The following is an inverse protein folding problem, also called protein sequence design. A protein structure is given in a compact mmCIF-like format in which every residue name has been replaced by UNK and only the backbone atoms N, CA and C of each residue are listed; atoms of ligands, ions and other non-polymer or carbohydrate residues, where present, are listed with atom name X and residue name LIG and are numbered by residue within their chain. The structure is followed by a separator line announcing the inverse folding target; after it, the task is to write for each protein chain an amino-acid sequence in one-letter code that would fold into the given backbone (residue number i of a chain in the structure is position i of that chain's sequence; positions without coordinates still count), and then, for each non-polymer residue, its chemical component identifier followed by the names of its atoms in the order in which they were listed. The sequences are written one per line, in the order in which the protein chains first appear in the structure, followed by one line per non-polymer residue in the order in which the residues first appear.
data_IF_762036353219
#
_entry.id   IF_762036353219
#
_cell.length_a   1.000
_cell.length_b   1.000
_cell.length_c   1.000
_cell.angle_alpha   90.00
_cell.angle_beta   90.00
_cell.angle_gamma   90.00
#
_symmetry.space_group_name_H-M   'P 1'
#
loop_
_entity.id
_entity.type
_entity.pdbx_description
1 polymer ?
#
# COMPACT_ATOMS: atom_id res chain seq x y z
N UNK A 1 11.92 9.34 14.02
CA UNK A 1 11.89 8.15 13.26
C UNK A 1 12.62 8.54 11.74
N UNK A 2 13.27 7.78 10.81
CA UNK A 2 13.61 8.54 9.83
C UNK A 2 12.22 8.39 8.61
N UNK A 3 11.80 9.60 8.66
CA UNK A 3 10.48 9.58 7.49
C UNK A 3 11.37 9.56 5.74
N UNK A 4 10.18 8.47 6.04
CA UNK A 4 10.17 7.70 4.44
C UNK A 4 9.99 8.85 3.32
N UNK A 5 10.26 8.51 1.67
CA UNK A 5 9.72 9.22 0.70
C UNK A 5 8.82 8.18 -0.18
N UNK A 6 8.76 7.06 0.23
CA UNK A 6 8.57 6.10 -0.91
C UNK A 6 7.13 5.94 -0.65
N UNK A 7 6.70 5.32 -2.58
CA UNK A 7 5.85 5.79 -2.80
C UNK A 7 4.44 4.33 -2.80
N UNK A 8 2.99 4.44 -2.25
CA UNK A 8 2.48 3.37 -1.98
C UNK A 8 1.51 3.46 -2.86
N UNK A 9 1.19 2.52 -3.54
CA UNK A 9 0.18 2.43 -4.38
C UNK A 9 -1.15 1.42 -3.49
N UNK A 10 -2.00 1.85 -3.68
CA UNK A 10 -3.01 1.58 -2.49
C UNK A 10 -4.64 1.03 -3.70
N UNK A 11 -5.20 0.01 -3.89
CA UNK A 11 -6.06 -0.33 -4.13
C UNK A 11 -7.49 0.03 -3.13
N UNK A 12 -8.31 0.24 -3.75
CA UNK A 12 -9.51 0.70 -3.43
C UNK A 12 -10.49 -0.42 -2.56
N UNK A 13 -11.23 -1.01 -3.76
CA UNK A 13 -12.18 -2.12 -3.41
C UNK A 13 -12.20 -3.50 -2.81
N UNK A 14 -12.03 -3.58 -1.41
CA UNK A 14 -11.17 -5.43 -1.23
C UNK A 14 -10.17 -4.63 -0.43
N UNK A 15 -9.89 -3.50 -0.89
CA UNK A 15 -8.20 -3.11 0.59
C UNK A 15 -8.51 -1.67 1.33
N UNK A 16 -8.77 -0.26 1.03
CA UNK A 16 -9.69 0.59 1.91
C UNK A 16 -11.02 -0.18 2.61
N UNK A 17 -11.82 -0.50 1.36
CA UNK A 17 -12.86 -0.83 2.15
C UNK A 17 -13.20 -2.11 1.35
N UNK A 18 -14.66 -2.41 1.83
CA UNK A 18 -14.99 -4.45 1.80
C UNK A 18 -15.71 -4.08 -0.06
N UNK A 19 -14.97 -4.73 -0.86
CA UNK A 19 -15.86 -4.55 -2.01
C UNK A 19 -17.27 -4.81 -2.20
N UNK A 20 -17.70 -3.82 -2.71
CA UNK A 20 -19.51 -3.37 -2.73
C UNK A 20 -19.47 -2.56 -4.19
N UNK A 21 -18.14 -2.80 -5.33
CA UNK A 21 -18.34 -1.88 -6.38
C UNK A 21 -19.50 -2.49 -7.49
N UNK A 22 -20.32 -1.11 -8.08
CA UNK A 22 -20.20 0.41 -8.03
C UNK A 22 -20.15 0.99 -6.84
N UNK A 23 -20.77 0.53 -6.24
CA UNK A 23 -21.08 1.41 -4.40
C UNK A 23 -19.89 1.14 -3.92
N UNK A 24 -19.66 2.43 -2.15
CA UNK A 24 -18.39 2.27 -1.67
C UNK A 24 -19.04 1.60 -0.40
N UNK A 25 -18.14 0.13 -0.09
CA UNK A 25 -18.40 -0.76 0.94
C UNK A 25 -18.45 -0.28 1.84
N UNK A 26 -17.78 -0.92 3.71
CA UNK A 26 -17.81 -0.31 4.78
C UNK A 26 -16.14 -0.73 4.63
N UNK A 27 -15.89 0.79 5.28
CA UNK A 27 -14.24 0.86 5.92
C UNK A 27 -13.56 -0.01 6.07
N UNK A 28 -12.47 -1.04 5.47
CA UNK A 28 -11.76 -1.96 5.92
C UNK A 28 -11.12 -1.63 7.95
N UNK A 29 -11.35 -2.77 8.40
CA UNK A 29 -10.59 -2.37 9.92
C UNK A 29 -9.36 -2.11 9.98
N UNK A 30 -9.47 -0.27 11.12
CA UNK A 30 -8.17 -0.02 10.94
C UNK A 30 -7.48 0.70 9.52
N UNK A 31 -8.03 0.71 8.61
CA UNK A 31 -7.71 1.40 7.26
C UNK A 31 -7.16 3.20 7.11
N UNK A 32 -8.77 3.66 7.77
CA UNK A 32 -7.33 4.90 7.48
C UNK A 32 -6.81 5.37 8.77
N UNK A 33 -7.06 4.65 9.86
CA UNK A 33 -5.53 5.16 11.04
C UNK A 33 -4.43 4.25 10.47
N UNK A 34 -4.69 3.50 9.81
CA UNK A 34 -3.28 2.84 9.21
C UNK A 34 -2.76 3.94 8.31
N UNK A 35 -3.27 4.64 7.50
CA UNK A 35 -3.27 5.29 6.24
C UNK A 35 -2.56 6.20 6.87
N UNK A 36 -2.99 7.14 7.79
CA UNK A 36 -2.92 8.63 8.04
C UNK A 36 -1.56 8.20 8.55
N UNK A 37 -0.96 7.30 9.52
CA UNK A 37 0.08 6.46 10.37
C UNK A 37 1.23 6.80 9.19
N UNK A 38 1.14 5.97 8.20
CA UNK A 38 1.78 5.56 7.07
C UNK A 38 2.11 7.18 6.60
N UNK A 39 1.29 8.09 5.76
CA UNK A 39 1.11 9.53 5.89
C UNK A 39 2.38 10.42 6.87
N UNK A 40 2.09 10.53 8.16
CA UNK A 40 2.79 11.14 8.97
C UNK A 40 4.11 10.18 9.05
N UNK A 41 4.37 8.99 9.10
CA UNK A 41 6.04 8.31 8.42
C UNK A 41 6.84 8.85 7.40
N UNK A 42 5.73 9.65 6.73
CA UNK A 42 5.98 10.09 5.15
C UNK A 42 6.59 9.62 3.95
N UNK A 43 5.39 8.36 3.76
CA UNK A 43 5.24 7.74 2.80
C UNK A 43 3.70 8.61 1.94
N UNK A 44 4.16 8.54 0.56
CA UNK A 44 3.39 9.13 -0.49
C UNK A 44 2.48 8.06 -0.88
N UNK A 45 1.15 7.95 -0.21
CA UNK A 45 0.08 7.68 -0.99
C UNK A 45 -0.71 7.50 -2.27
N UNK A 46 -0.71 6.42 -3.18
CA UNK A 46 -1.28 6.99 -4.35
C UNK A 46 -2.37 5.97 -4.72
N UNK A 47 -3.83 6.68 -4.97
CA UNK A 47 -4.59 5.86 -4.54
C UNK A 47 -4.86 4.90 -6.14
N UNK A 48 -4.56 4.12 -5.89
CA UNK A 48 -4.41 3.38 -7.52
C UNK A 48 -5.07 2.33 -7.84
N UNK A 49 -6.40 2.47 -8.19
CA UNK A 49 -8.15 1.54 -8.24
C UNK A 49 -8.61 1.68 -9.65
N UNK A 50 -9.11 0.68 -10.79
CA UNK A 50 -9.92 0.18 -11.25
C UNK A 50 -11.38 1.31 -11.61
N UNK A 51 -11.42 1.84 -10.77
CA UNK A 51 -12.70 3.24 -10.28
C UNK A 51 -12.30 4.03 -11.22
N UNK A 52 -13.31 4.46 -12.27
CA UNK A 52 -13.02 5.81 -12.84
C UNK A 52 -14.15 6.16 -13.07
N UNK A 53 -13.84 8.08 -13.69
CA UNK A 53 -15.13 8.93 -13.90
C UNK A 53 -15.33 8.79 -12.19
N UNK A 54 -17.16 9.08 -12.24
CA UNK A 54 -18.09 9.52 -10.77
C UNK A 54 -17.55 8.63 -9.73
N UNK A 55 -17.34 7.66 -10.25
CA UNK A 55 -17.04 5.86 -9.10
C UNK A 55 -15.48 7.02 -8.40
N UNK A 56 -14.60 7.17 -9.03
CA UNK A 56 -13.52 7.31 -8.53
C UNK A 56 -13.81 8.74 -8.13
N UNK A 57 -14.16 9.62 -8.48
CA UNK A 57 -14.49 10.96 -7.65
C UNK A 57 -15.25 10.79 -6.09
N UNK A 58 -15.83 9.84 -6.26
CA UNK A 58 -16.64 9.35 -4.98
C UNK A 58 -15.79 8.61 -4.25
N UNK A 59 -15.33 7.88 -4.67
CA UNK A 59 -13.61 7.10 -3.89
C UNK A 59 -12.75 8.05 -2.83
N UNK A 60 -12.56 8.82 -3.76
CA UNK A 60 -11.19 10.02 -3.46
C UNK A 60 -12.23 11.13 -2.49
N UNK A 61 -13.45 11.40 -2.78
CA UNK A 61 -13.97 12.49 -1.89
C UNK A 61 -14.50 11.58 -0.34
N UNK A 62 -14.70 10.53 -0.22
CA UNK A 62 -15.26 8.95 0.99
C UNK A 62 -13.77 8.92 1.57
N UNK A 63 -12.45 9.05 0.69
CA UNK A 63 -11.24 9.08 1.34
C UNK A 63 -10.74 10.31 2.09
N UNK A 64 -11.41 11.16 1.63
CA UNK A 64 -10.98 13.09 1.75
C UNK A 64 -11.69 12.86 2.98
N UNK A 65 -13.40 12.33 2.81
CA UNK A 65 -13.95 12.97 4.53
C UNK A 65 -13.26 12.28 5.33
N UNK A 66 -12.91 10.81 5.29
CA UNK A 66 -12.09 10.02 6.47
C UNK A 66 -10.63 10.77 6.78
N UNK A 67 -10.04 11.84 6.20
CA UNK A 67 -9.07 12.75 6.48
C UNK A 67 -7.38 12.11 5.84
N UNK A 68 -7.79 11.17 4.36
CA UNK A 68 -6.50 11.02 3.86
C UNK A 68 -7.02 11.68 2.91
N UNK A 69 -6.01 12.34 2.25
CA UNK A 69 -5.28 13.04 1.27
C UNK A 69 -4.88 12.09 0.31
N UNK A 70 -4.75 12.30 -0.91
CA UNK A 70 -3.49 10.75 -1.62
C UNK A 70 -2.24 11.85 -2.46
N UNK A 71 -1.41 11.98 -2.26
CA UNK A 71 -0.47 12.15 -3.25
C UNK A 71 -0.69 12.13 -4.81
N UNK A 72 -1.03 11.48 -5.07
CA UNK A 72 -1.81 11.20 -6.49
C UNK A 72 -2.81 10.21 -6.68
N UNK A 73 -3.82 10.49 -7.72
CA UNK A 73 -4.74 9.15 -7.63
C UNK A 73 -4.64 8.62 -9.41
N UNK A 74 -4.47 7.11 -9.53
CA UNK A 74 -4.32 6.46 -10.61
C UNK A 74 -3.21 7.26 -11.32
N UNK A 75 -1.94 7.53 -11.28
CA UNK A 75 -1.10 8.51 -11.47
C UNK A 75 0.75 8.64 -11.16
N UNK A 76 1.44 8.56 -11.34
CA UNK A 76 2.72 8.18 -10.92
C UNK A 76 3.29 9.07 -10.00
N UNK A 77 2.38 10.75 -10.14
CA UNK A 77 2.70 11.81 -9.28
C UNK A 77 1.71 13.12 -9.63
N UNK A 78 1.69 13.47 -8.75
CA UNK A 78 0.35 14.74 -8.75
C UNK A 78 0.50 15.51 -10.29
N UNK A 79 -0.33 15.81 -11.01
CA UNK A 79 -0.57 16.29 -12.11
C UNK A 79 -0.03 15.54 -13.34
N UNK A 80 0.37 14.48 -13.24
CA UNK A 80 0.53 13.51 -14.25
C UNK A 80 -0.41 13.69 -15.30
N UNK A 81 -0.39 14.08 -16.71
CA UNK A 81 -0.59 13.91 -18.16
C UNK A 81 -0.46 12.99 -18.32
N UNK A 82 -1.10 11.67 -18.54
CA UNK A 82 -0.42 10.67 -19.36
C UNK A 82 -0.66 10.28 -20.94
N UNK A 83 -0.11 10.08 -21.39
CA UNK A 83 0.58 10.20 -22.72
C UNK A 83 0.88 8.64 -22.97
N UNK A 84 0.09 7.93 -23.93
CA UNK A 84 0.23 6.42 -24.07
C UNK A 84 1.27 6.24 -25.03
N UNK A 85 1.70 6.61 -25.53
CA UNK A 85 2.61 6.73 -26.69
C UNK A 85 4.06 6.53 -26.32
N UNK A 86 4.56 7.29 -25.40
CA UNK A 86 5.84 7.37 -24.24
C UNK A 86 6.07 7.14 -23.16
N UNK A 87 4.74 6.47 -22.77
CA UNK A 87 4.71 6.39 -20.90
C UNK A 87 4.23 4.97 -20.87
N UNK A 88 4.50 4.21 -20.09
CA UNK A 88 3.80 2.98 -19.35
C UNK A 88 2.46 2.97 -18.88
N UNK A 89 1.19 2.40 -18.99
CA UNK A 89 0.31 2.34 -18.19
C UNK A 89 0.35 1.75 -16.55
N UNK A 90 1.27 1.36 -16.39
CA UNK A 90 1.95 0.90 -14.69
C UNK A 90 2.24 1.94 -14.09
N UNK A 91 2.32 2.66 -12.64
CA UNK A 91 2.21 3.53 -12.22
C UNK A 91 3.64 3.07 -11.52
N UNK A 92 4.83 4.03 -11.67
CA UNK A 92 5.86 4.12 -10.49
C UNK A 92 5.52 4.21 -9.16
N UNK A 93 5.45 3.11 -8.23
CA UNK A 93 5.21 3.21 -6.90
C UNK A 93 6.72 1.96 -6.54
N UNK A 94 6.56 1.90 -5.07
CA UNK A 94 7.58 1.23 -4.74
C UNK A 94 6.74 0.05 -3.54
N UNK A 95 5.59 0.19 -3.56
CA UNK A 95 5.02 -1.01 -2.67
C UNK A 95 3.84 -0.88 -3.74
N UNK A 96 3.14 -1.91 -3.81
CA UNK A 96 1.40 -1.91 -3.91
C UNK A 96 0.75 -2.75 -3.19
N UNK A 97 -0.10 -2.26 -2.84
CA UNK A 97 -1.16 -2.70 -1.59
C UNK A 97 -2.89 -2.71 -2.00
N UNK A 98 -3.14 -4.19 -2.07
CA UNK A 98 -4.19 -4.65 -3.29
C UNK A 98 -4.25 -6.01 -2.68
N UNK A 99 -6.25 -6.53 -2.76
CA UNK A 99 -6.46 -7.60 -2.39
C UNK A 99 -6.31 -8.59 -2.83
N UNK A 100 -6.06 -8.30 -4.37
CA UNK A 100 -5.95 -9.06 -5.35
C UNK A 100 -3.99 -9.60 -5.36
N UNK A 101 -3.33 -9.13 -4.69
CA UNK A 101 -1.93 -9.71 -5.08
C UNK A 101 -2.08 -10.96 -4.17
N UNK A 102 -0.97 -11.49 -4.81
CA UNK A 102 -0.76 -12.91 -4.53
C UNK A 102 -0.20 -13.30 -3.39
N UNK A 103 -1.01 -14.21 -2.79
CA UNK A 103 -1.42 -14.27 -1.04
C UNK A 103 -2.65 -13.80 -0.22
N UNK A 104 -2.93 -13.17 -1.37
CA UNK A 104 -4.16 -12.41 -0.35
C UNK A 104 -3.92 -10.63 0.19
N UNK A 105 -4.58 -9.94 1.11
CA UNK A 105 -4.66 -8.77 1.89
C UNK A 105 -5.09 -9.19 3.18
N UNK A 106 -3.64 -9.00 3.60
CA UNK A 106 -3.85 -9.93 5.18
C UNK A 106 -4.04 -8.77 6.51
N UNK A 107 -5.08 -8.05 5.84
CA UNK A 107 -5.33 -6.73 6.67
C UNK A 107 -4.49 -5.54 6.92
N UNK A 108 -4.82 -4.30 7.47
CA UNK A 108 -4.02 -3.21 7.31
C UNK A 108 -3.11 -3.03 8.77
N UNK A 109 -3.27 -4.13 9.84
CA UNK A 109 -2.27 -4.20 10.40
C UNK A 109 -1.50 -4.50 10.40
N UNK A 110 -0.94 -6.01 10.15
CA UNK A 110 -0.33 -6.78 9.10
C UNK A 110 0.18 -5.92 8.12
N UNK A 111 0.06 -5.25 6.96
CA UNK A 111 0.61 -4.27 6.22
C UNK A 111 1.25 -3.37 6.94
N UNK A 112 0.95 -2.52 7.89
CA UNK A 112 1.62 -2.02 9.13
C UNK A 112 2.94 -2.48 9.52
N UNK A 113 2.83 -3.48 10.36
CA UNK A 113 3.87 -4.25 10.35
C UNK A 113 4.98 -4.38 9.43
N UNK A 114 4.47 -4.95 8.03
CA UNK A 114 5.22 -5.00 7.05
C UNK A 114 6.35 -4.41 6.56
N UNK A 115 5.34 -3.01 5.92
CA UNK A 115 6.35 -1.35 5.40
C UNK A 115 7.22 -1.04 6.20
N UNK A 116 6.91 -1.09 8.36
CA UNK A 116 7.65 -0.57 8.81
C UNK A 116 8.79 -1.08 9.19
N UNK A 117 8.44 -2.60 9.47
CA UNK A 117 9.64 -3.31 9.93
C UNK A 117 10.46 -3.83 8.48
N UNK A 118 9.64 -3.29 7.51
CA UNK A 118 10.67 -3.64 5.98
C UNK A 118 10.92 -5.35 6.12
N UNK A 119 9.50 -6.08 6.52
CA UNK A 119 9.66 -7.55 5.98
C UNK A 119 9.65 -8.35 4.54
N UNK A 120 10.68 -8.72 5.01
CA UNK A 120 10.50 -9.12 3.18
C UNK A 120 9.72 -10.96 3.23
N UNK A 121 9.36 -11.17 2.30
CA UNK A 121 8.80 -13.19 2.34
C UNK A 121 9.74 -13.77 1.24
N UNK A 122 9.90 -15.07 1.99
CA UNK A 122 10.58 -15.67 0.78
C UNK A 122 9.96 -17.19 0.92
N UNK A 123 10.05 -18.67 0.29
CA UNK A 123 9.70 -19.67 -0.09
C UNK A 123 10.89 -20.04 0.43
N UNK A 124 10.41 -21.09 1.12
CA UNK A 124 11.16 -22.36 2.38
C UNK A 124 10.16 -23.65 2.41
N UNK A 125 10.93 -24.77 2.10
CA UNK A 125 10.16 -25.94 2.05
C UNK A 125 8.65 -26.11 1.66
N UNK A 126 8.34 -25.16 0.38
CA UNK A 126 7.54 -24.68 0.20
C UNK A 126 6.54 -24.32 0.95
N UNK A 127 6.88 -23.35 1.62
CA UNK A 127 5.63 -22.21 2.53
C UNK A 127 6.50 -20.67 2.76
N UNK A 128 5.65 -19.86 2.76
CA UNK A 128 6.13 -18.80 2.58
C UNK A 128 6.53 -18.04 3.98
N UNK A 129 7.61 -18.01 4.53
CA UNK A 129 8.64 -17.30 5.45
C UNK A 129 8.55 -15.75 5.35
N UNK A 130 8.56 -15.44 6.27
CA UNK A 130 9.30 -13.57 6.83
C UNK A 130 10.36 -13.84 7.21
N UNK A 131 11.58 -13.32 6.08
CA UNK A 131 12.58 -13.20 5.96
C UNK A 131 13.63 -12.21 7.06
N UNK A 132 12.29 -11.06 7.62
CA UNK A 132 12.68 -10.27 8.98
C UNK A 132 13.14 -10.79 10.02
N UNK A 133 12.30 -12.19 10.11
CA UNK A 133 12.35 -12.64 11.35
C UNK A 133 12.86 -13.65 11.71
N UNK A 134 14.21 -13.73 10.47
CA UNK A 134 15.07 -14.55 10.61
C UNK A 134 16.74 -13.76 11.07
N UNK A 135 16.62 -13.75 13.06
CA UNK A 135 17.42 -12.81 13.69
C UNK A 135 19.04 -13.00 12.59
N UNK A 136 19.71 -12.22 12.32
CA UNK A 136 21.04 -12.14 12.15
C UNK A 136 21.29 -12.50 13.80
N UNK A 137 21.59 -14.14 13.54
CA UNK A 137 21.78 -14.67 14.81
C UNK A 137 23.68 -13.62 14.14
N UNK A 138 24.24 -12.54 15.05
CA UNK A 138 25.52 -12.18 15.43
C UNK A 138 26.30 -13.70 15.77
N UNK A 139 27.04 -14.13 15.00
CA UNK A 139 28.19 -15.23 14.59
C UNK A 139 28.83 -14.37 15.96
N UNK A 140 28.63 -15.38 17.16
CA UNK A 140 29.69 -14.65 18.53
C UNK A 140 30.60 -14.78 17.93
N UNK A 141 31.80 -14.08 17.61
CA UNK A 141 33.07 -13.92 17.00
C UNK A 141 33.59 -13.94 18.30
N UNK A 142 34.30 -15.22 17.71
CA UNK A 142 35.66 -16.45 18.61
C UNK A 142 36.79 -15.24 18.73
N UNK A 143 36.68 -14.45 19.39
CA UNK A 143 37.98 -13.67 19.65
C UNK A 143 38.83 -14.22 20.59
N UNK A 144 39.63 -15.61 20.46
CA UNK A 144 41.39 -15.65 20.93
C UNK A 144 41.61 -14.19 21.57
#
# INVERSE_FOLDING_TARGET
MKLSNKKLAIDFDGTIVEDAYPRIGKAQPFAFETLRQLQTNGYRLILWTYRCGEALEEAVEFCKKNGIEFYSVNSSYEGEIFDGETQSRKIDADVFIDDRNLGGFPGWGEVYEIITQKIEFGISNGEVQAYSKLKKERKKGWFW
#
